data_IF_670368303440
#
_entry.id   IF_670368303440
#
_cell.length_a   1.000
_cell.length_b   1.000
_cell.length_c   1.000
_cell.angle_alpha   90.00
_cell.angle_beta   90.00
_cell.angle_gamma   90.00
#
_symmetry.space_group_name_H-M   'P 1'
#
loop_
_entity.id
_entity.type
_entity.pdbx_description
1 polymer ?
#
# COMPACT_ATOMS: atom_id res chain seq x y z
N UNK A 1 23.25 32.38 -18.85
CA UNK A 1 21.73 32.06 -18.63
C UNK A 1 21.59 32.14 -17.25
N UNK A 2 20.70 32.52 -16.72
CA UNK A 2 20.93 33.50 -15.03
C UNK A 2 19.79 32.42 -14.59
N UNK A 3 20.28 31.89 -13.58
CA UNK A 3 19.90 31.47 -12.32
C UNK A 3 18.00 30.88 -12.23
N UNK A 4 17.70 32.06 -12.76
CA UNK A 4 16.23 32.05 -12.78
C UNK A 4 15.73 31.26 -14.01
N UNK A 5 16.43 31.40 -14.81
CA UNK A 5 16.13 30.45 -16.42
C UNK A 5 16.43 28.90 -16.06
N UNK A 6 17.59 28.78 -15.34
CA UNK A 6 17.74 27.24 -14.70
C UNK A 6 16.51 26.65 -13.83
N UNK A 7 16.16 27.57 -12.97
CA UNK A 7 15.30 27.07 -12.27
C UNK A 7 13.78 26.69 -12.96
N UNK A 8 13.54 27.66 -13.85
CA UNK A 8 12.22 27.38 -14.22
C UNK A 8 12.22 25.97 -15.50
N UNK A 9 13.39 25.64 -16.41
CA UNK A 9 13.45 24.83 -16.54
C UNK A 9 13.58 23.37 -15.91
N UNK A 10 14.00 23.36 -14.72
CA UNK A 10 14.20 22.82 -13.85
C UNK A 10 12.58 21.80 -13.33
N UNK A 11 12.19 22.76 -12.92
CA UNK A 11 10.08 22.66 -12.71
C UNK A 11 9.48 21.88 -13.93
N UNK A 12 10.08 22.59 -15.25
CA UNK A 12 9.22 22.05 -16.65
C UNK A 12 9.68 20.80 -16.66
N UNK A 13 11.07 20.27 -16.24
CA UNK A 13 11.49 19.11 -16.82
C UNK A 13 11.08 18.10 -15.26
N UNK A 14 10.78 18.61 -14.41
CA UNK A 14 10.02 17.66 -13.25
C UNK A 14 8.61 17.56 -13.59
N UNK A 15 7.92 18.46 -14.15
CA UNK A 15 6.93 18.22 -14.88
C UNK A 15 6.25 17.23 -16.09
N UNK A 16 7.28 17.91 -16.76
CA UNK A 16 7.71 16.56 -17.72
C UNK A 16 7.35 15.27 -17.54
N UNK A 17 8.79 14.76 -16.34
CA UNK A 17 8.56 13.54 -16.35
C UNK A 17 7.66 13.62 -15.09
N UNK A 18 6.98 13.79 -14.96
CA UNK A 18 5.29 13.81 -13.47
C UNK A 18 5.91 12.94 -12.44
N UNK A 19 7.14 14.17 -11.95
CA UNK A 19 7.93 13.99 -10.65
C UNK A 19 6.86 15.10 -10.00
N UNK A 20 5.87 14.77 -9.33
CA UNK A 20 4.82 16.11 -9.10
C UNK A 20 5.50 16.29 -7.40
N UNK A 21 5.48 15.57 -6.96
CA UNK A 21 6.10 15.71 -5.18
C UNK A 21 7.55 16.43 -5.47
N UNK A 22 8.51 15.90 -6.04
CA UNK A 22 9.87 16.73 -6.19
C UNK A 22 9.55 18.27 -6.89
N UNK A 23 8.49 18.29 -7.26
CA UNK A 23 8.38 19.68 -7.99
C UNK A 23 7.47 20.70 -6.52
N UNK A 24 6.93 19.94 -5.91
CA UNK A 24 6.14 20.51 -4.35
C UNK A 24 6.75 20.69 -3.59
N UNK A 25 7.65 19.82 -3.28
CA UNK A 25 8.62 20.64 -2.61
C UNK A 25 10.59 20.77 -2.62
N UNK A 26 10.42 21.21 -3.98
CA UNK A 26 11.48 21.58 -4.04
C UNK A 26 12.13 22.75 -3.25
N UNK A 27 11.46 24.03 -3.46
CA UNK A 27 11.91 25.23 -2.41
C UNK A 27 12.21 24.69 -0.80
N UNK A 28 11.05 24.12 0.01
CA UNK A 28 11.36 23.52 0.54
C UNK A 28 13.08 22.60 1.37
N UNK A 29 12.71 21.85 -0.25
CA UNK A 29 14.19 21.03 -0.03
C UNK A 29 15.35 21.65 -0.28
N UNK A 30 15.62 22.82 -0.52
CA UNK A 30 16.67 23.53 -0.86
C UNK A 30 16.78 24.37 0.42
N UNK A 31 15.84 25.36 0.81
CA UNK A 31 15.75 25.62 2.36
C UNK A 31 16.59 25.11 3.30
N UNK A 32 16.39 24.06 3.64
CA UNK A 32 16.58 22.74 4.29
C UNK A 32 17.93 22.49 3.82
N UNK A 33 18.48 21.96 2.97
CA UNK A 33 19.70 22.16 2.02
C UNK A 33 20.48 23.31 2.94
N UNK A 34 19.99 24.35 2.83
CA UNK A 34 20.86 25.15 2.82
C UNK A 34 21.36 25.54 4.54
N UNK A 35 20.10 25.23 5.56
CA UNK A 35 20.15 25.65 6.44
C UNK A 35 21.21 24.46 7.29
N UNK A 36 20.39 23.53 6.87
CA UNK A 36 21.55 21.78 7.09
C UNK A 36 22.73 21.25 6.96
N UNK A 37 23.20 22.14 6.07
CA UNK A 37 24.48 22.26 5.27
C UNK A 37 24.37 20.69 4.17
N UNK A 38 23.10 20.55 4.26
CA UNK A 38 23.31 19.04 3.39
C UNK A 38 24.35 18.97 2.06
N UNK A 39 25.03 17.57 2.18
CA UNK A 39 25.24 17.24 0.54
C UNK A 39 24.58 17.18 -0.42
N UNK A 40 24.88 17.74 -1.72
CA UNK A 40 24.36 17.12 -2.78
C UNK A 40 23.25 15.67 -2.69
N UNK A 41 24.29 14.91 -2.32
CA UNK A 41 23.57 13.19 -2.67
C UNK A 41 22.06 12.86 -1.47
N UNK A 42 22.18 14.05 -0.28
CA UNK A 42 21.54 13.99 0.79
C UNK A 42 20.05 14.77 0.38
N UNK A 43 20.62 15.75 -0.37
CA UNK A 43 19.26 16.36 -0.67
C UNK A 43 18.62 15.71 -1.58
N UNK A 44 19.04 15.50 -2.96
CA UNK A 44 18.66 14.41 -3.53
C UNK A 44 18.13 13.16 -3.48
N UNK A 45 18.55 12.73 -2.44
CA UNK A 45 17.65 11.72 -1.85
C UNK A 45 16.36 12.07 -1.09
N UNK A 46 16.48 12.89 -0.19
CA UNK A 46 15.48 13.48 0.14
C UNK A 46 14.25 14.03 -0.35
N UNK A 47 14.79 14.66 -1.41
CA UNK A 47 14.12 15.12 -2.81
C UNK A 47 13.36 14.03 -3.28
N UNK A 48 14.01 13.11 -3.75
CA UNK A 48 13.34 11.84 -4.42
C UNK A 48 12.27 10.93 -3.09
N UNK A 49 12.72 11.21 -2.08
CA UNK A 49 11.75 10.13 -1.14
C UNK A 49 10.47 11.01 -1.41
N UNK A 50 9.91 11.97 -1.61
CA UNK A 50 8.53 12.24 -1.59
C UNK A 50 8.20 11.83 -2.77
N UNK A 51 8.75 11.55 -3.75
CA UNK A 51 8.07 10.96 -5.12
C UNK A 51 7.87 9.33 -4.79
N UNK A 52 8.87 8.82 -4.47
CA UNK A 52 8.91 7.62 -4.11
C UNK A 52 7.81 7.04 -3.52
N UNK A 53 7.73 7.15 -1.95
CA UNK A 53 6.46 7.71 -1.42
C UNK A 53 5.06 7.54 -2.11
N UNK A 54 4.81 8.62 -2.22
CA UNK A 54 3.19 8.77 -3.35
C UNK A 54 3.25 7.34 -4.08
N UNK A 55 4.41 7.37 -5.01
CA UNK A 55 4.24 6.31 -5.88
C UNK A 55 3.95 4.41 -5.48
N UNK A 56 4.60 5.00 -4.15
CA UNK A 56 4.44 3.45 -3.33
C UNK A 56 3.75 3.03 -3.21
N UNK A 57 2.72 4.29 -2.47
CA UNK A 57 0.95 4.43 -1.89
C UNK A 57 0.14 4.30 -3.01
N UNK A 58 0.54 4.55 -3.87
CA UNK A 58 -0.42 4.61 -5.20
C UNK A 58 -0.60 3.14 -6.08
N UNK A 59 0.57 2.54 -6.09
CA UNK A 59 0.59 1.46 -6.32
C UNK A 59 -0.39 0.28 -5.31
N UNK A 60 -0.26 0.53 -4.16
CA UNK A 60 -0.36 0.06 -3.04
C UNK A 60 -2.43 -0.08 -3.05
N UNK A 61 -2.70 1.63 -3.32
CA UNK A 61 -4.25 1.69 -3.29
C UNK A 61 -4.99 1.08 -4.93
N UNK A 62 -3.84 1.47 -5.91
CA UNK A 62 -4.35 0.31 -6.94
C UNK A 62 -4.93 -1.01 -6.81
N UNK A 63 -3.72 -1.88 -6.17
CA UNK A 63 -3.43 -3.21 -6.21
C UNK A 63 -4.47 -3.60 -5.27
N UNK A 64 -4.90 -3.24 -4.41
CA UNK A 64 -6.34 -3.09 -3.15
C UNK A 64 -7.50 -2.72 -3.70
N UNK A 65 -7.77 -2.00 -4.95
CA UNK A 65 -8.75 -1.41 -5.54
C UNK A 65 -8.81 -2.43 -6.80
N UNK A 66 -8.49 -3.10 -7.58
CA UNK A 66 -8.41 -4.32 -8.47
C UNK A 66 -8.58 -5.85 -7.90
N UNK A 67 -8.66 -5.84 -6.66
CA UNK A 67 -8.59 -7.31 -5.86
C UNK A 67 -9.63 -7.55 -5.05
N UNK A 68 -11.16 -6.57 -5.68
CA UNK A 68 -12.27 -7.26 -5.65
C UNK A 68 -12.77 -7.06 -4.53
N UNK A 69 -12.30 -6.87 -3.28
CA UNK A 69 -12.83 -7.48 -1.84
C UNK A 69 -14.51 -6.71 -2.02
N UNK A 70 -15.42 -6.94 -0.92
CA UNK A 70 -16.17 -6.94 -1.09
C UNK A 70 -16.46 -5.70 0.23
N UNK A 71 -15.90 -5.21 0.70
CA UNK A 71 -15.35 -4.39 1.32
C UNK A 71 -13.79 -4.17 2.06
N UNK A 72 -13.59 -2.85 2.14
CA UNK A 72 -12.37 -2.62 2.49
C UNK A 72 -12.21 -2.53 4.17
N UNK A 73 -12.42 -3.04 4.92
CA UNK A 73 -12.30 -3.83 6.47
C UNK A 73 -11.04 -4.31 6.55
N UNK A 74 -10.41 -3.76 7.61
CA UNK A 74 -9.02 -4.10 7.76
C UNK A 74 -8.91 -5.15 8.74
N UNK A 75 -8.19 -5.76 9.41
CA UNK A 75 -7.76 -6.33 10.63
C UNK A 75 -7.97 -5.48 11.73
N UNK A 76 -7.62 -3.93 11.90
CA UNK A 76 -8.30 -3.19 13.07
C UNK A 76 -9.60 -2.95 13.76
N UNK A 77 -10.12 -3.10 12.03
CA UNK A 77 -11.73 -3.06 12.16
C UNK A 77 -12.34 -4.21 12.75
N UNK A 78 -11.58 -5.22 13.05
CA UNK A 78 -12.49 -6.40 13.55
C UNK A 78 -12.02 -6.39 15.15
N UNK A 79 -13.35 -6.75 15.73
CA UNK A 79 -13.48 -6.22 16.86
C UNK A 79 -13.61 -8.20 17.73
N UNK A 80 -12.69 -8.45 18.44
CA UNK A 80 -12.40 -9.61 18.72
C UNK A 80 -12.99 -9.65 20.01
N UNK A 81 -13.41 -9.25 20.84
CA UNK A 81 -14.20 -9.26 22.00
C UNK A 81 -15.91 -9.97 21.56
N UNK A 82 -16.70 -9.80 20.41
CA UNK A 82 -17.37 -10.39 19.98
C UNK A 82 -17.35 -12.38 19.68
N UNK A 83 -15.75 -12.39 19.50
CA UNK A 83 -15.60 -13.62 19.03
C UNK A 83 -13.94 -14.27 20.02
N UNK A 84 -14.67 -14.37 21.25
CA UNK A 84 -13.45 -15.04 22.06
C UNK A 84 -13.19 -16.31 22.17
N UNK A 85 -13.72 -16.95 20.63
CA UNK A 85 -12.73 -18.28 20.37
C UNK A 85 -11.97 -17.71 19.23
N UNK A 86 -12.07 -16.86 18.96
CA UNK A 86 -10.42 -16.93 17.79
C UNK A 86 -9.36 -16.03 18.55
N UNK A 87 -8.27 -16.79 18.25
CA UNK A 87 -7.18 -16.87 18.58
C UNK A 87 -6.63 -15.28 18.03
N UNK A 88 -6.76 -14.32 18.64
CA UNK A 88 -6.04 -13.39 18.08
C UNK A 88 -4.88 -13.27 17.60
N UNK A 89 -3.76 -13.75 18.63
CA UNK A 89 -2.32 -13.93 18.44
C UNK A 89 -2.65 -15.01 16.89
N UNK A 90 -2.95 -15.66 16.51
CA UNK A 90 -2.94 -16.97 15.56
C UNK A 90 -3.49 -15.79 14.22
N UNK A 91 -4.47 -15.00 14.31
CA UNK A 91 -4.90 -14.12 13.14
C UNK A 91 -3.33 -13.34 12.88
N UNK A 92 -3.41 -12.84 14.12
CA UNK A 92 -1.96 -11.83 13.88
C UNK A 92 -0.85 -11.82 13.09
N UNK A 93 -0.15 -13.63 13.76
CA UNK A 93 0.26 -14.43 13.04
C UNK A 93 0.16 -14.34 11.51
N UNK A 94 -0.88 -14.85 10.93
CA UNK A 94 -1.32 -15.22 9.95
C UNK A 94 -1.15 -13.80 8.75
N UNK A 95 -1.21 -12.40 9.83
CA UNK A 95 -1.15 -11.01 9.25
C UNK A 95 -0.01 -10.90 8.51
N UNK A 96 0.77 -11.56 8.86
CA UNK A 96 2.13 -11.34 8.82
C UNK A 96 2.60 -12.18 7.45
N UNK A 97 2.26 -13.28 6.92
CA UNK A 97 1.54 -13.28 5.53
C UNK A 97 2.64 -14.56 5.44
N UNK A 98 3.74 -14.92 6.60
CA UNK A 98 4.65 -16.44 6.56
C UNK A 98 4.02 -17.70 6.08
N UNK A 99 2.66 -17.83 5.73
CA UNK A 99 1.99 -18.71 5.27
C UNK A 99 2.34 -18.77 3.44
N UNK A 100 2.12 -17.65 2.90
CA UNK A 100 2.61 -17.62 1.96
C UNK A 100 3.93 -18.15 0.86
N UNK A 101 4.71 -17.68 2.19
CA UNK A 101 6.01 -18.15 1.67
C UNK A 101 6.29 -19.83 1.60
N UNK A 102 5.62 -20.27 2.36
CA UNK A 102 5.44 -21.82 2.64
C UNK A 102 4.40 -22.28 1.63
N UNK A 103 3.75 -21.51 0.93
CA UNK A 103 2.45 -22.07 -0.14
C UNK A 103 1.22 -22.53 0.89
N UNK A 104 1.24 -22.27 1.92
CA UNK A 104 0.32 -23.03 2.78
C UNK A 104 -1.24 -22.36 2.40
N UNK A 105 -2.41 -23.07 2.31
CA UNK A 105 -3.32 -22.60 2.59
C UNK A 105 -4.29 -22.14 3.95
N UNK A 106 -5.09 -21.31 3.88
CA UNK A 106 -5.89 -20.73 4.97
C UNK A 106 -7.47 -21.02 4.66
N UNK A 107 -8.05 -22.03 5.98
CA UNK A 107 -10.11 -22.45 5.53
C UNK A 107 -10.45 -21.32 7.04
N UNK A 108 -11.06 -20.98 6.75
CA UNK A 108 -11.83 -20.30 8.17
C UNK A 108 -13.46 -20.92 8.20
N UNK A 109 -13.16 -21.96 9.25
CA UNK A 109 -14.51 -22.57 9.46
C UNK A 109 -15.40 -22.01 10.41
N UNK A 110 -16.67 -21.81 10.26
CA UNK A 110 -17.73 -21.63 11.37
C UNK A 110 -19.01 -21.58 11.11
N UNK A 111 -19.83 -20.45 12.14
CA UNK A 111 -21.06 -20.24 11.67
C UNK A 111 -21.13 -19.50 10.81
N UNK A 112 -22.25 -18.77 10.33
CA UNK A 112 -22.69 -17.87 9.87
C UNK A 112 -22.26 -16.33 10.55
N UNK A 113 -22.20 -15.92 9.98
CA UNK A 113 -22.06 -13.99 10.99
C UNK A 113 -20.75 -14.08 11.77
N UNK A 114 -19.86 -15.15 11.86
CA UNK A 114 -18.82 -14.88 13.00
C UNK A 114 -17.74 -14.02 11.94
N UNK A 115 -17.67 -13.48 11.35
CA UNK A 115 -16.40 -12.93 10.64
C UNK A 115 -15.45 -13.19 9.93
N UNK A 116 -15.90 -14.60 9.25
CA UNK A 116 -14.61 -15.14 8.33
C UNK A 116 -14.05 -14.34 7.19
N UNK A 117 -15.41 -13.87 6.14
CA UNK A 117 -15.08 -13.27 5.50
C UNK A 117 -14.26 -11.78 5.64
N UNK A 118 -14.88 -11.23 7.22
CA UNK A 118 -14.02 -9.78 7.49
C UNK A 118 -12.41 -10.25 7.56
N UNK A 119 -12.27 -11.47 8.03
CA UNK A 119 -10.80 -12.11 8.67
C UNK A 119 -10.17 -12.65 7.08
N UNK A 120 -10.75 -13.15 6.26
CA UNK A 120 -10.29 -13.28 4.59
C UNK A 120 -9.74 -12.64 3.96
N UNK A 121 -10.93 -11.71 4.07
CA UNK A 121 -10.74 -10.04 3.21
C UNK A 121 -9.21 -8.90 3.82
N UNK A 122 -9.35 -9.07 5.51
CA UNK A 122 -8.37 -8.46 5.63
C UNK A 122 -7.02 -8.49 5.32
N UNK A 123 -6.78 -10.17 5.70
CA UNK A 123 -5.76 -10.98 5.09
C UNK A 123 -5.16 -10.44 3.64
N UNK A 124 -6.55 -10.56 2.77
CA UNK A 124 -6.20 -10.32 1.45
C UNK A 124 -5.77 -8.65 1.44
N UNK A 125 -6.33 -7.94 1.96
CA UNK A 125 -6.03 -6.50 2.36
C UNK A 125 -4.39 -6.45 2.17
N UNK A 126 -4.32 -6.70 3.50
CA UNK A 126 -2.61 -6.92 3.47
C UNK A 126 -1.68 -7.64 3.07
N UNK A 127 -2.05 -8.63 2.16
CA UNK A 127 -1.32 -9.24 1.37
C UNK A 127 -1.15 -8.13 0.09
N UNK A 128 -2.61 -7.74 -0.27
CA UNK A 128 -2.04 -5.89 -1.47
C UNK A 128 -1.06 -5.17 -1.14
N UNK A 129 -1.58 -4.64 0.25
CA UNK A 129 -0.15 -3.67 0.68
C UNK A 129 1.05 -3.91 0.49
N UNK A 130 1.35 -5.32 1.15
CA UNK A 130 2.45 -5.86 0.80
C UNK A 130 3.19 -6.18 -0.94
N UNK A 131 2.18 -5.70 -1.59
CA UNK A 131 2.82 -5.54 -3.19
C UNK A 131 2.40 -6.77 -3.79
N UNK A 132 2.17 -7.82 -2.98
CA UNK A 132 1.21 -9.63 -3.49
C UNK A 132 -0.13 -9.93 -3.94
N UNK A 133 0.23 -10.22 -5.08
CA UNK A 133 -1.46 -10.19 -6.21
C UNK A 133 -2.47 -10.50 -5.89
N UNK A 134 -3.40 -10.41 -4.99
CA UNK A 134 -4.48 -11.02 -4.65
C UNK A 134 -5.82 -10.22 -5.19
N UNK A 135 -6.65 -11.86 -5.26
CA UNK A 135 -8.11 -11.25 -5.88
C UNK A 135 -9.25 -12.18 -5.12
N UNK A 136 -9.90 -11.43 -4.32
CA UNK A 136 -11.45 -12.32 -3.96
C UNK A 136 -12.03 -12.53 -4.81
N UNK A 137 -12.85 -13.70 -5.11
CA UNK A 137 -13.60 -14.42 -5.48
C UNK A 137 -15.22 -15.05 -4.79
N UNK A 138 -15.73 -14.86 -5.03
CA UNK A 138 -17.38 -15.92 -4.48
C UNK A 138 -17.37 -17.00 -5.23
N UNK A 139 -17.01 -18.00 -4.50
CA UNK A 139 -17.26 -19.18 -5.20
C UNK A 139 -18.53 -19.62 -6.61
N UNK A 140 -19.94 -18.84 -6.01
CA UNK A 140 -20.91 -18.60 -7.22
C UNK A 140 -20.69 -18.00 -8.59
N UNK A 141 -19.65 -17.12 -8.34
CA UNK A 141 -19.53 -16.16 -9.20
C UNK A 141 -18.17 -16.78 -10.26
N UNK A 142 -17.28 -17.97 -10.16
CA UNK A 142 -16.49 -18.07 -10.72
C UNK A 142 -16.91 -19.57 -11.35
N UNK A 143 -17.92 -19.72 -11.50
CA UNK A 143 -18.82 -20.41 -12.18
C UNK A 143 -19.39 -20.76 -13.78
N UNK A 144 -19.12 -18.55 -13.99
CA UNK A 144 -19.15 -17.62 -15.40
C UNK A 144 -17.89 -17.92 -16.07
N UNK A 145 -16.49 -18.04 -15.53
CA UNK A 145 -15.54 -18.34 -16.36
C UNK A 145 -14.63 -19.58 -17.32
N UNK A 146 -15.78 -20.34 -16.95
CA UNK A 146 -15.28 -21.76 -17.39
C UNK A 146 -16.37 -22.17 -18.21
N UNK A 147 -16.43 -21.53 -19.65
CA UNK A 147 -17.12 -21.60 -20.61
C UNK A 147 -16.28 -21.10 -22.03
#
# INVERSE_FOLDING_TARGET
MTLQTNYQRLQDNLAYLKLKQCMLHLDETIELANTQSLSHIEWLLKLSDYEVDIKRQNVINHMVKISNFPHLKTLADFEFSFQPQINEMQIKDLASLGFMEQAENIVFLGSSGVGKTHLATSLGIESSRNRRSTYFIKCHEDRKSVV
#
